data_IF_657843247300
#
_entry.id   IF_657843247300
#
_cell.length_a   1.000
_cell.length_b   1.000
_cell.length_c   1.000
_cell.angle_alpha   90.00
_cell.angle_beta   90.00
_cell.angle_gamma   90.00
#
_symmetry.space_group_name_H-M   'P 1'
#
loop_
_entity.id
_entity.type
_entity.pdbx_description
1 polymer ?
#
# COMPACT_ATOMS: atom_id res chain seq x y z
N UNK A 1 18.78 -1.57 -26.70
CA UNK A 1 18.55 -2.17 -27.54
C UNK A 1 17.02 -2.13 -27.88
N UNK A 2 16.12 -2.77 -26.51
CA UNK A 2 14.73 -2.77 -26.61
C UNK A 2 14.13 -1.56 -27.00
N UNK A 3 14.58 -0.40 -26.15
CA UNK A 3 13.70 0.99 -26.83
C UNK A 3 14.22 0.98 -28.15
N UNK A 4 14.96 1.29 -28.63
CA UNK A 4 15.67 1.75 -29.82
C UNK A 4 14.61 0.41 -31.12
N UNK A 5 14.24 -0.86 -30.56
CA UNK A 5 13.63 -1.75 -31.48
C UNK A 5 12.29 -1.33 -31.10
N UNK A 6 11.91 -0.88 -30.34
CA UNK A 6 10.08 -0.43 -29.65
C UNK A 6 10.04 0.98 -30.81
N UNK A 7 10.81 2.05 -30.21
CA UNK A 7 10.72 2.82 -31.14
C UNK A 7 10.84 3.14 -32.93
N UNK A 8 11.10 1.86 -33.62
CA UNK A 8 11.14 1.90 -34.70
C UNK A 8 10.46 1.13 -35.51
N UNK A 9 9.81 -0.12 -34.77
CA UNK A 9 9.11 -0.76 -34.99
C UNK A 9 7.33 -0.41 -35.64
N UNK A 10 6.74 1.04 -34.89
CA UNK A 10 5.94 1.53 -35.77
C UNK A 10 6.06 1.73 -37.03
N UNK A 11 7.09 2.51 -36.55
CA UNK A 11 7.72 3.21 -37.98
C UNK A 11 7.48 2.14 -39.37
N UNK A 12 8.82 1.03 -38.93
CA UNK A 12 8.89 -0.09 -40.14
C UNK A 12 7.48 -0.49 -40.47
N UNK A 13 6.51 -0.81 -39.61
CA UNK A 13 5.17 -1.50 -39.97
C UNK A 13 4.47 -0.36 -40.87
N UNK A 14 4.28 0.95 -40.95
CA UNK A 14 3.66 1.96 -41.51
C UNK A 14 4.36 2.20 -42.74
N UNK A 15 5.76 2.23 -42.91
CA UNK A 15 6.70 2.00 -44.33
C UNK A 15 6.06 1.30 -44.73
N UNK A 16 5.93 -0.17 -44.40
CA UNK A 16 5.68 -1.13 -45.10
C UNK A 16 4.17 -1.57 -45.25
N UNK A 17 3.62 -0.73 -44.86
CA UNK A 17 2.05 -1.01 -45.25
C UNK A 17 1.50 0.66 -46.21
N UNK A 18 2.48 1.16 -46.26
CA UNK A 18 2.32 2.87 -47.35
C UNK A 18 2.56 2.40 -48.24
N UNK A 19 3.80 2.15 -48.28
CA UNK A 19 4.70 1.20 -49.60
C UNK A 19 4.49 0.19 -50.01
N UNK A 20 3.27 -0.38 -50.11
CA UNK A 20 3.23 -2.11 -50.41
C UNK A 20 3.11 -1.86 -51.97
N UNK A 21 3.61 -2.64 -52.63
CA UNK A 21 3.78 -2.56 -54.22
C UNK A 21 2.09 -2.49 -54.39
N UNK A 22 1.43 -2.89 -53.75
CA UNK A 22 0.12 -2.87 -54.97
C UNK A 22 -0.25 -1.36 -54.82
N UNK A 23 -0.34 -0.61 -53.71
CA UNK A 23 -0.84 0.54 -52.93
C UNK A 23 -0.14 1.54 -54.16
N UNK A 24 1.54 1.44 -54.40
CA UNK A 24 2.30 2.15 -55.26
C UNK A 24 1.95 2.40 -56.46
N UNK A 25 1.63 0.87 -56.90
CA UNK A 25 1.18 0.76 -58.39
C UNK A 25 -0.28 1.33 -58.81
N UNK A 26 -1.63 0.68 -57.76
CA UNK A 26 -2.69 0.95 -58.38
C UNK A 26 -2.94 2.32 -57.57
N UNK A 27 -2.76 2.91 -56.48
CA UNK A 27 -3.35 3.99 -55.80
C UNK A 27 -2.82 5.25 -55.71
N UNK A 28 -1.63 5.03 -55.94
CA UNK A 28 -0.37 6.09 -56.22
C UNK A 28 0.22 6.32 -57.51
N UNK A 29 0.39 5.08 -58.02
CA UNK A 29 0.42 5.62 -59.48
C UNK A 29 2.09 6.32 -59.80
N UNK A 30 2.86 5.63 -58.67
CA UNK A 30 4.31 6.36 -58.83
C UNK A 30 5.41 5.87 -60.46
N UNK A 31 5.84 6.28 -60.40
CA UNK A 31 7.02 5.56 -61.75
C UNK A 31 8.09 5.36 -60.66
N UNK A 32 9.18 4.19 -61.38
CA UNK A 32 9.94 3.81 -60.62
C UNK A 32 11.05 5.17 -60.05
N UNK A 33 11.22 6.13 -60.99
CA UNK A 33 12.34 7.20 -60.52
C UNK A 33 11.74 7.84 -59.45
N UNK A 34 9.94 8.14 -59.16
CA UNK A 34 9.83 8.92 -58.28
C UNK A 34 10.03 8.26 -56.72
N UNK A 35 9.68 6.58 -57.13
CA UNK A 35 9.41 5.89 -56.09
C UNK A 35 10.96 6.02 -55.40
N UNK A 36 12.21 5.56 -56.20
CA UNK A 36 13.74 5.43 -55.84
C UNK A 36 13.62 7.22 -55.32
N UNK A 37 13.23 8.17 -55.72
CA UNK A 37 13.40 9.36 -54.99
C UNK A 37 12.75 9.75 -53.45
N UNK A 38 11.77 8.83 -53.38
CA UNK A 38 10.74 9.34 -52.26
C UNK A 38 11.49 8.31 -51.36
N UNK A 39 12.21 7.10 -51.66
CA UNK A 39 12.59 5.99 -50.75
C UNK A 39 14.28 7.01 -50.08
N UNK A 40 14.70 7.87 -51.16
CA UNK A 40 16.33 8.23 -50.76
C UNK A 40 15.82 8.98 -49.57
N UNK A 41 14.64 10.21 -49.73
CA UNK A 41 13.97 11.04 -49.31
C UNK A 41 13.67 10.73 -47.52
N UNK A 42 13.24 9.93 -48.00
CA UNK A 42 12.78 8.71 -46.44
C UNK A 42 13.78 8.91 -45.62
N UNK A 43 14.98 8.08 -46.48
CA UNK A 43 16.01 7.65 -45.38
C UNK A 43 16.77 8.79 -45.17
N UNK A 44 16.57 10.38 -45.76
CA UNK A 44 17.62 10.68 -45.58
C UNK A 44 16.91 11.51 -44.37
N UNK A 45 15.80 11.73 -44.03
CA UNK A 45 14.47 12.19 -43.41
C UNK A 45 15.19 11.62 -42.15
N UNK A 46 15.42 10.11 -41.70
CA UNK A 46 15.34 9.49 -41.00
C UNK A 46 16.51 9.47 -39.98
N UNK A 47 17.92 9.36 -41.14
CA UNK A 47 19.13 10.07 -40.65
C UNK A 47 19.34 10.84 -40.01
N UNK A 48 18.41 12.17 -40.07
CA UNK A 48 18.23 13.52 -39.78
C UNK A 48 17.37 13.62 -38.20
N UNK A 49 16.73 12.49 -38.28
CA UNK A 49 15.50 12.47 -36.96
C UNK A 49 16.63 11.91 -35.23
N UNK A 50 17.91 10.95 -36.11
CA UNK A 50 18.22 10.75 -35.23
C UNK A 50 19.20 11.55 -34.39
N UNK A 51 19.59 11.04 -33.13
CA UNK A 51 20.67 11.87 -32.30
C UNK A 51 21.98 12.06 -32.89
N UNK A 52 22.75 13.09 -32.78
CA UNK A 52 23.82 12.71 -32.89
C UNK A 52 24.84 13.11 -32.19
N UNK A 53 26.02 12.10 -32.23
CA UNK A 53 27.07 11.93 -30.98
C UNK A 53 27.14 13.44 -30.21
N UNK A 54 27.73 13.46 -29.39
CA UNK A 54 28.10 14.78 -28.36
C UNK A 54 26.28 15.22 -27.80
N UNK A 55 25.13 15.00 -28.15
CA UNK A 55 24.33 15.47 -27.68
C UNK A 55 24.12 15.02 -25.94
N UNK A 56 23.60 16.54 -25.39
CA UNK A 56 23.81 16.13 -23.98
C UNK A 56 22.77 15.65 -23.59
N UNK A 57 21.74 14.80 -23.72
CA UNK A 57 20.60 14.01 -23.41
C UNK A 57 20.61 14.23 -22.02
N UNK A 58 21.41 14.50 -20.86
CA UNK A 58 21.04 14.25 -19.57
C UNK A 58 20.51 15.59 -19.38
N UNK A 59 20.79 16.46 -19.79
CA UNK A 59 20.32 18.25 -19.46
C UNK A 59 19.07 18.39 -20.31
N UNK A 60 18.92 17.93 -21.77
CA UNK A 60 17.65 17.58 -22.42
C UNK A 60 16.83 16.67 -21.15
N UNK A 61 17.25 15.75 -21.04
CA UNK A 61 16.39 14.74 -19.98
C UNK A 61 15.56 15.85 -18.89
N UNK A 62 16.47 16.22 -18.00
CA UNK A 62 15.99 17.16 -17.16
C UNK A 62 14.91 18.56 -17.34
N UNK A 63 15.57 19.56 -18.63
CA UNK A 63 14.57 20.27 -19.34
C UNK A 63 13.49 19.86 -19.11
N UNK A 64 13.24 18.78 -20.23
CA UNK A 64 11.85 18.12 -20.54
C UNK A 64 10.78 17.43 -19.08
N UNK A 65 11.91 17.19 -17.97
CA UNK A 65 11.01 16.72 -16.91
C UNK A 65 10.45 17.98 -16.15
N UNK A 66 11.74 19.27 -16.00
CA UNK A 66 11.34 20.55 -15.12
C UNK A 66 10.37 21.19 -15.90
N UNK A 67 10.28 21.44 -17.19
CA UNK A 67 9.47 22.11 -18.10
C UNK A 67 7.79 21.82 -17.82
N UNK A 68 7.42 20.43 -17.76
CA UNK A 68 5.54 20.10 -17.11
C UNK A 68 5.98 20.12 -15.45
N UNK A 69 6.79 20.04 -15.02
CA UNK A 69 6.70 20.16 -13.21
C UNK A 69 6.47 21.55 -13.29
N UNK A 70 6.48 22.99 -13.83
CA UNK A 70 6.62 24.06 -13.32
C UNK A 70 5.06 24.38 -13.53
N UNK A 71 4.29 23.70 -14.71
CA UNK A 71 3.26 23.97 -14.64
C UNK A 71 2.09 22.93 -13.72
N UNK A 72 2.52 22.19 -12.71
CA UNK A 72 1.87 21.44 -12.11
C UNK A 72 1.55 22.24 -10.90
N UNK A 73 0.09 22.07 -10.28
CA UNK A 73 -0.42 22.54 -9.23
C UNK A 73 0.25 22.01 -7.98
N UNK A 74 0.30 23.16 -6.50
CA UNK A 74 0.84 22.24 -5.63
C UNK A 74 -0.04 21.44 -4.63
N UNK A 75 -1.13 20.99 -5.16
CA UNK A 75 -2.54 20.67 -4.77
C UNK A 75 -2.28 19.18 -4.30
N UNK A 76 -2.96 18.47 -2.55
CA UNK A 76 -3.33 17.06 -2.79
C UNK A 76 -4.44 17.08 -3.35
N UNK A 77 -5.16 16.33 -4.63
CA UNK A 77 -6.11 15.48 -5.09
C UNK A 77 -7.09 14.89 -4.48
N UNK A 78 -8.04 15.07 -4.38
CA UNK A 78 -9.20 13.95 -4.03
C UNK A 78 -9.86 13.48 -4.90
N UNK A 79 -9.48 11.84 -5.04
CA UNK A 79 -9.82 11.17 -6.58
C UNK A 79 -11.17 11.01 -6.84
N UNK A 80 -11.89 11.68 -7.32
CA UNK A 80 -13.26 11.81 -7.95
C UNK A 80 -13.88 10.72 -8.05
N UNK A 81 -14.64 10.03 -7.44
CA UNK A 81 -15.31 8.70 -7.10
C UNK A 81 -14.94 7.65 -5.83
N UNK A 82 -13.73 7.93 -5.34
CA UNK A 82 -13.11 7.55 -4.06
C UNK A 82 -13.55 8.66 -2.93
N UNK A 83 -14.72 9.27 -2.51
CA UNK A 83 -14.43 10.10 -1.64
C UNK A 83 -13.85 10.80 -0.26
N UNK A 84 -12.91 9.52 0.20
CA UNK A 84 -12.24 9.59 1.08
C UNK A 84 -10.40 9.62 1.01
N UNK A 85 -10.30 8.91 -0.14
CA UNK A 85 -8.99 9.11 0.16
C UNK A 85 -7.92 10.07 -0.93
N UNK A 86 -7.25 10.45 0.31
CA UNK A 86 -6.51 11.41 -0.20
C UNK A 86 -5.25 11.19 -0.97
N UNK A 87 -5.13 11.71 -1.74
CA UNK A 87 -3.08 10.90 -2.92
C UNK A 87 -2.61 12.46 -3.04
N UNK A 88 -1.40 12.00 -2.51
CA UNK A 88 -0.36 13.29 -2.94
C UNK A 88 0.32 13.16 -4.40
N UNK A 89 -0.39 14.15 -4.98
CA UNK A 89 -0.08 14.66 -6.59
C UNK A 89 0.99 15.81 -6.89
N UNK A 90 1.29 15.88 -8.10
CA UNK A 90 2.24 17.25 -8.76
C UNK A 90 3.38 16.63 -7.86
N UNK A 91 3.73 18.28 -7.91
CA UNK A 91 5.66 18.35 -7.47
C UNK A 91 5.82 17.85 -6.05
N UNK A 92 5.15 17.96 -5.32
CA UNK A 92 5.19 17.34 -3.81
C UNK A 92 5.68 15.40 -4.06
N UNK A 93 4.92 15.13 -4.87
CA UNK A 93 5.12 14.06 -5.14
C UNK A 93 5.89 13.23 -5.99
N UNK A 94 6.47 14.12 -6.81
CA UNK A 94 7.49 14.10 -7.96
C UNK A 94 9.12 14.66 -6.95
N UNK A 95 8.52 14.86 -5.95
CA UNK A 95 10.15 15.51 -4.84
C UNK A 95 10.58 14.07 -4.36
N UNK A 96 9.28 13.65 -4.12
CA UNK A 96 8.94 12.49 -3.21
C UNK A 96 10.13 11.26 -3.76
N UNK A 97 9.52 11.00 -5.22
CA UNK A 97 9.86 9.97 -6.13
C UNK A 97 11.52 10.20 -6.29
N UNK A 98 12.00 12.04 -6.69
CA UNK A 98 13.56 12.19 -6.70
C UNK A 98 14.21 12.10 -5.52
N UNK A 99 13.87 12.26 -4.49
CA UNK A 99 14.56 12.24 -2.97
C UNK A 99 14.77 11.03 -2.47
N UNK A 100 13.88 10.04 -3.21
CA UNK A 100 13.68 8.45 -2.36
C UNK A 100 13.45 8.47 -0.72
N UNK A 101 12.04 9.47 -1.05
CA UNK A 101 11.80 9.46 0.39
C UNK A 101 11.29 8.30 1.63
N UNK A 102 11.78 8.08 2.72
CA UNK A 102 11.64 7.08 2.99
C UNK A 102 10.57 7.49 3.81
N UNK A 103 9.39 8.71 3.99
CA UNK A 103 8.32 8.39 4.57
C UNK A 103 7.37 9.50 3.77
N UNK A 104 6.60 9.14 2.69
CA UNK A 104 6.24 9.60 1.86
C UNK A 104 4.59 9.70 2.63
N UNK A 105 4.05 10.64 1.97
CA UNK A 105 2.84 11.18 2.70
C UNK A 105 1.70 10.35 2.68
N UNK A 106 1.49 9.76 1.14
CA UNK A 106 0.25 9.06 1.08
C UNK A 106 0.90 7.36 0.62
N UNK A 107 1.45 6.40 1.24
CA UNK A 107 1.74 5.48 1.23
C UNK A 107 0.33 4.89 0.81
N UNK A 108 0.51 3.51 -0.23
CA UNK A 108 -0.62 2.69 -1.31
C UNK A 108 -0.04 2.01 -1.90
N UNK A 109 -0.71 0.56 -1.45
CA UNK A 109 -0.80 -0.20 -2.60
C UNK A 109 -1.90 -0.68 -3.17
N UNK A 110 -1.80 -1.02 -4.44
CA UNK A 110 -2.98 -0.94 -5.44
C UNK A 110 -2.67 -2.84 -5.38
N UNK A 111 -3.54 -3.40 -5.45
CA UNK A 111 -3.76 -5.09 -5.17
C UNK A 111 -4.73 -5.45 -6.20
N UNK A 112 -4.40 -6.45 -7.31
CA UNK A 112 -5.14 -7.16 -7.72
C UNK A 112 -5.63 -8.01 -7.40
N UNK A 113 -6.47 -8.90 -7.69
CA UNK A 113 -7.60 -10.07 -7.24
C UNK A 113 -7.10 -11.06 -8.39
N UNK A 114 -7.24 -12.30 -7.57
CA UNK A 114 -7.32 -13.71 -9.10
C UNK A 114 -9.01 -13.56 -9.76
N UNK A 115 -8.92 -14.37 -10.42
CA UNK A 115 -9.96 -14.48 -11.76
C UNK A 115 -11.26 -14.67 -11.13
N UNK A 116 -10.91 -15.53 -9.88
CA UNK A 116 -12.20 -16.33 -9.21
C UNK A 116 -12.74 -15.18 -8.49
N UNK A 117 -12.17 -13.97 -7.70
CA UNK A 117 -12.69 -13.08 -7.37
C UNK A 117 -12.46 -12.04 -7.90
N UNK A 118 -11.79 -11.03 -8.71
CA UNK A 118 -12.01 -9.98 -9.38
C UNK A 118 -13.60 -9.53 -10.06
N UNK A 119 -14.34 -10.51 -10.06
CA UNK A 119 -15.61 -10.31 -10.79
C UNK A 119 -16.71 -10.34 -9.95
N UNK A 120 -16.66 -10.81 -8.52
CA UNK A 120 -17.26 -11.06 -7.43
C UNK A 120 -17.25 -9.85 -6.87
N UNK A 121 -18.25 -8.89 -6.22
CA UNK A 121 -17.93 -8.27 -5.38
C UNK A 121 -18.21 -8.55 -4.14
N UNK A 122 -19.05 -9.71 -3.54
CA UNK A 122 -18.98 -10.07 -1.89
C UNK A 122 -17.39 -10.84 -1.53
N UNK A 123 -16.71 -11.67 -2.98
CA UNK A 123 -15.57 -12.27 -2.41
C UNK A 123 -14.73 -10.76 -2.77
N UNK A 124 -14.70 -10.08 -3.43
CA UNK A 124 -13.64 -9.25 -2.77
C UNK A 124 -14.01 -8.18 -1.96
N UNK A 125 -15.27 -7.69 -1.02
CA UNK A 125 -15.45 -7.81 0.27
C UNK A 125 -14.63 -8.67 1.29
N UNK A 126 -14.64 -9.46 0.83
CA UNK A 126 -13.74 -10.72 2.12
C UNK A 126 -12.20 -10.54 1.56
N UNK A 127 -12.17 -10.38 1.28
CA UNK A 127 -10.59 -10.03 1.01
C UNK A 127 -10.01 -9.01 1.27
N UNK A 128 -10.86 -7.67 0.47
CA UNK A 128 -10.87 -6.56 1.61
C UNK A 128 -11.01 -6.63 3.27
N UNK A 129 -11.64 -7.26 3.80
CA UNK A 129 -11.44 -7.79 5.38
C UNK A 129 -10.58 -8.18 6.28
N UNK A 130 -9.88 -8.91 5.14
CA UNK A 130 -8.62 -9.78 5.71
C UNK A 130 -7.41 -8.91 5.63
N UNK A 131 -7.20 -8.02 4.57
CA UNK A 131 -6.22 -7.15 4.57
C UNK A 131 -6.50 -6.25 5.23
N UNK A 132 -7.50 -5.31 5.96
CA UNK A 132 -7.12 -3.93 6.97
C UNK A 132 -7.43 -4.70 7.79
N UNK A 133 -6.29 -3.88 8.41
CA UNK A 133 -5.80 -3.82 9.61
C UNK A 133 -6.85 -3.54 10.89
N UNK A 134 -7.46 -4.44 11.75
CA UNK A 134 -8.18 -4.26 12.91
C UNK A 134 -7.89 -4.88 13.65
N UNK A 135 -7.65 -3.74 15.08
CA UNK A 135 -7.84 -4.22 16.34
C UNK A 135 -8.47 -3.83 17.18
N UNK A 136 -8.44 -4.15 18.25
CA UNK A 136 -9.77 -4.48 19.22
C UNK A 136 -10.14 -2.96 19.52
N UNK A 137 -9.07 -1.69 19.65
CA UNK A 137 -9.97 -0.63 19.80
C UNK A 137 -10.61 -0.13 18.57
N UNK A 138 -10.46 -0.49 17.18
CA UNK A 138 -11.41 -0.19 15.87
C UNK A 138 -12.62 -0.67 16.48
N UNK A 139 -12.92 -1.90 17.56
CA UNK A 139 -14.33 -2.13 17.31
C UNK A 139 -15.04 -2.15 18.39
N UNK A 140 -14.24 -1.34 19.61
CA UNK A 140 -14.94 -1.34 20.76
C UNK A 140 -15.27 0.05 20.63
N UNK A 141 -16.78 0.23 21.55
CA UNK A 141 -17.12 1.62 21.57
C UNK A 141 -16.98 1.92 22.78
N UNK A 142 -17.05 1.47 23.74
CA UNK A 142 -17.00 1.64 25.12
C UNK A 142 -16.08 0.70 26.17
N UNK A 143 -15.24 0.86 27.24
CA UNK A 143 -14.90 0.28 28.11
C UNK A 143 -15.23 0.76 29.80
N UNK A 144 -15.24 0.03 30.42
CA UNK A 144 -15.34 0.09 31.90
C UNK A 144 -15.18 -1.03 32.67
N UNK A 145 -14.41 -0.26 33.87
CA UNK A 145 -14.07 -1.51 35.27
C UNK A 145 -14.67 -1.24 36.31
N UNK A 146 -15.20 -2.17 36.35
CA UNK A 146 -16.12 -2.51 37.45
C UNK A 146 -15.38 -3.46 38.56
N UNK A 147 -16.11 -3.25 39.89
CA UNK A 147 -15.57 -4.07 40.79
C UNK A 147 -16.82 -4.95 41.38
N UNK A 148 -17.04 -6.08 41.05
CA UNK A 148 -17.80 -7.05 41.21
C UNK A 148 -17.78 -8.55 41.83
N UNK A 149 -17.74 -8.33 43.24
CA UNK A 149 -17.13 -9.19 43.89
C UNK A 149 -18.22 -10.69 43.93
N UNK A 150 -19.62 -10.69 43.79
CA UNK A 150 -19.72 -11.97 43.26
C UNK A 150 -20.18 -12.40 41.47
N UNK A 151 -19.21 -13.24 41.38
CA UNK A 151 -18.94 -13.45 40.13
C UNK A 151 -20.10 -14.67 39.40
N UNK A 152 -21.10 -15.01 40.16
CA UNK A 152 -22.09 -15.93 39.76
C UNK A 152 -23.44 -14.74 39.60
N UNK A 153 -23.40 -13.51 40.20
CA UNK A 153 -24.79 -12.79 39.93
C UNK A 153 -23.64 -11.46 39.58
N UNK A 154 -24.19 -10.82 38.66
CA UNK A 154 -23.51 -9.59 38.73
C UNK A 154 -24.31 -8.61 38.77
N UNK A 155 -23.73 -7.42 39.90
CA UNK A 155 -23.96 -5.59 39.64
C UNK A 155 -24.71 -5.41 38.66
N UNK A 156 -24.34 -5.70 37.66
CA UNK A 156 -24.61 -5.15 36.07
C UNK A 156 -26.27 -5.75 35.74
N UNK A 157 -27.43 -5.02 35.75
CA UNK A 157 -28.29 -5.65 35.34
C UNK A 157 -28.63 -6.09 33.69
N UNK A 158 -28.10 -5.35 32.84
CA UNK A 158 -28.20 -6.25 31.18
C UNK A 158 -26.90 -7.25 31.34
N UNK A 159 -26.11 -8.02 31.90
CA UNK A 159 -25.45 -8.37 31.87
C UNK A 159 -25.61 -9.65 32.40
N UNK A 160 -26.66 -9.50 33.78
CA UNK A 160 -26.70 -10.84 34.57
C UNK A 160 -27.01 -12.44 33.68
N UNK A 161 -27.90 -12.11 32.65
CA UNK A 161 -28.67 -13.06 31.79
C UNK A 161 -28.02 -14.75 31.79
N UNK A 162 -26.68 -13.38 30.33
CA UNK A 162 -25.95 -13.98 29.80
C UNK A 162 -24.96 -15.09 30.77
N UNK A 163 -24.16 -13.77 31.96
CA UNK A 163 -23.55 -14.23 33.21
C UNK A 163 -24.25 -15.58 33.40
N UNK A 164 -24.99 -15.55 34.41
CA UNK A 164 -25.71 -17.10 34.82
C UNK A 164 -25.76 -17.97 34.02
N UNK A 165 -26.18 -17.98 32.62
CA UNK A 165 -25.86 -18.77 31.53
C UNK A 165 -24.54 -19.48 31.54
N UNK A 166 -23.45 -18.32 31.55
CA UNK A 166 -21.67 -18.95 31.27
C UNK A 166 -21.29 -19.80 33.13
N UNK A 167 -22.20 -19.35 33.59
CA UNK A 167 -21.38 -20.08 35.04
C UNK A 167 -22.56 -21.12 35.11
N UNK A 168 -23.62 -21.47 34.48
CA UNK A 168 -24.54 -22.97 34.72
C UNK A 168 -23.63 -24.16 34.44
N UNK A 169 -22.25 -24.10 33.26
CA UNK A 169 -22.13 -24.99 32.83
C UNK A 169 -20.20 -24.65 33.46
N UNK A 170 -19.77 -25.33 34.30
CA UNK A 170 -18.60 -24.97 35.36
C UNK A 170 -17.51 -25.48 34.51
N UNK A 171 -16.35 -24.52 33.97
CA UNK A 171 -15.29 -24.39 33.01
C UNK A 171 -14.28 -24.69 34.23
N UNK A 172 -13.79 -26.34 34.18
CA UNK A 172 -12.49 -26.49 35.10
C UNK A 172 -11.42 -25.83 34.87
N UNK A 173 -11.14 -24.98 33.64
CA UNK A 173 -10.10 -24.47 33.45
C UNK A 173 -9.85 -22.93 34.13
N UNK A 174 -10.84 -22.25 34.13
CA UNK A 174 -10.96 -21.58 35.57
C UNK A 174 -11.67 -21.67 36.95
N UNK A 175 -11.27 -22.20 38.16
CA UNK A 175 -11.58 -22.24 39.24
C UNK A 175 -12.11 -20.52 39.43
N UNK A 176 -13.63 -21.01 39.91
CA UNK A 176 -14.03 -19.10 40.16
C UNK A 176 -13.77 -18.78 42.08
N UNK A 177 -13.25 -19.61 42.69
CA UNK A 177 -12.33 -19.04 43.62
C UNK A 177 -10.90 -18.37 43.20
N UNK A 178 -10.70 -18.57 42.42
CA UNK A 178 -9.35 -17.87 41.83
C UNK A 178 -9.48 -16.62 41.15
N UNK A 179 -10.75 -16.25 40.79
CA UNK A 179 -11.19 -15.51 40.02
C UNK A 179 -11.11 -13.50 40.62
N UNK A 180 -10.63 -12.77 39.99
CA UNK A 180 -10.77 -11.29 40.78
C UNK A 180 -12.03 -10.48 40.69
N UNK A 181 -12.39 -10.39 41.77
CA UNK A 181 -13.79 -9.59 42.09
C UNK A 181 -13.66 -8.08 40.27
N UNK A 182 -12.63 -7.85 40.40
CA UNK A 182 -12.33 -6.53 39.48
C UNK A 182 -12.63 -7.04 37.68
N UNK A 183 -13.58 -6.85 37.13
CA UNK A 183 -13.92 -6.75 35.90
C UNK A 183 -13.66 -5.98 34.78
N UNK A 184 -13.22 -6.02 33.66
CA UNK A 184 -13.09 -5.51 32.54
C UNK A 184 -14.09 -5.78 31.90
N UNK A 185 -14.98 -4.83 31.50
CA UNK A 185 -16.04 -5.00 30.74
C UNK A 185 -15.71 -3.87 29.14
N UNK A 186 -15.82 -4.90 28.06
CA UNK A 186 -15.83 -4.56 26.78
C UNK A 186 -16.92 -4.59 26.07
N UNK A 187 -17.60 -3.12 25.79
CA UNK A 187 -18.61 -3.21 24.96
C UNK A 187 -18.34 -2.46 23.21
N UNK A 188 -18.66 -3.44 22.52
CA UNK A 188 -18.15 -3.64 21.08
C UNK A 188 -19.36 -2.62 20.19
N UNK A 189 -18.95 -2.17 19.25
CA UNK A 189 -19.54 -1.52 18.00
C UNK A 189 -20.18 -2.57 17.22
N UNK A 190 -21.41 -2.72 17.39
CA UNK A 190 -22.04 -3.78 16.33
C UNK A 190 -22.06 -3.77 14.95
N UNK A 191 -21.87 -2.17 14.34
CA UNK A 191 -21.76 -1.92 12.91
C UNK A 191 -20.58 -2.17 12.03
N UNK A 192 -19.31 -1.80 13.50
CA UNK A 192 -18.17 -2.18 12.90
C UNK A 192 -17.61 -3.53 13.15
N UNK A 193 -17.95 -4.44 13.92
CA UNK A 193 -17.97 -6.18 14.29
C UNK A 193 -19.04 -6.54 12.34
N UNK A 194 -20.08 -6.12 12.33
CA UNK A 194 -20.75 -6.55 11.50
C UNK A 194 -20.11 -6.34 9.82
N UNK A 195 -19.61 -4.85 9.93
CA UNK A 195 -18.80 -4.64 8.93
C UNK A 195 -17.78 -5.26 8.63
N UNK A 196 -16.83 -5.83 9.54
CA UNK A 196 -15.67 -6.50 9.80
C UNK A 196 -15.64 -8.12 9.62
N UNK A 197 -17.41 -8.15 9.57
CA UNK A 197 -17.41 -10.30 9.39
C UNK A 197 -16.89 -10.52 10.58
N UNK A 198 -17.11 -10.44 11.73
CA UNK A 198 -16.30 -10.71 12.67
C UNK A 198 -17.44 -11.22 14.16
N UNK A 199 -17.36 -12.12 14.92
CA UNK A 199 -17.95 -12.44 15.87
C UNK A 199 -17.79 -12.66 17.42
N UNK A 200 -17.99 -12.26 18.17
CA UNK A 200 -18.25 -11.81 19.31
C UNK A 200 -17.03 -13.06 19.81
N UNK A 201 -16.90 -14.35 19.54
CA UNK A 201 -16.48 -15.60 19.81
C UNK A 201 -15.33 -15.51 19.70
N UNK A 202 -15.36 -15.27 17.79
CA UNK A 202 -13.90 -14.80 17.29
C UNK A 202 -13.16 -14.08 18.42
N UNK A 203 -13.25 -12.62 18.72
CA UNK A 203 -12.96 -11.66 19.34
C UNK A 203 -12.47 -12.31 21.00
N UNK A 204 -13.26 -13.13 21.07
CA UNK A 204 -12.73 -14.18 22.63
C UNK A 204 -11.68 -14.61 22.42
N UNK A 205 -12.14 -15.65 21.53
CA UNK A 205 -10.65 -16.18 20.88
C UNK A 205 -9.54 -15.36 20.89
N UNK A 206 -9.19 -14.77 20.05
CA UNK A 206 -8.07 -13.85 20.08
C UNK A 206 -7.31 -13.53 21.36
N UNK A 207 -8.73 -12.83 22.21
CA UNK A 207 -7.98 -12.39 23.37
C UNK A 207 -7.88 -13.64 24.15
N UNK A 208 -8.24 -14.41 24.49
CA UNK A 208 -7.45 -15.90 25.18
C UNK A 208 -6.02 -16.19 24.54
N UNK A 209 -6.27 -15.94 23.27
CA UNK A 209 -4.66 -16.79 22.77
C UNK A 209 -3.70 -15.74 23.23
N UNK A 210 -3.65 -14.53 23.22
CA UNK A 210 -2.81 -13.51 24.23
C UNK A 210 -2.51 -14.09 25.44
N UNK A 211 -3.59 -13.96 25.93
CA UNK A 211 -3.21 -14.07 27.78
C UNK A 211 -3.74 -15.83 27.86
N UNK A 212 -3.74 -16.81 27.24
CA UNK A 212 -3.97 -17.95 27.57
C UNK A 212 -5.01 -17.95 29.26
N UNK A 213 -4.02 -18.64 30.06
CA UNK A 213 -4.52 -18.75 31.53
C UNK A 213 -4.64 -17.65 32.36
N UNK A 214 -4.17 -16.86 32.07
CA UNK A 214 -4.24 -15.35 32.80
C UNK A 214 -5.62 -14.44 32.68
N UNK A 215 -6.14 -14.91 31.83
CA UNK A 215 -7.58 -13.79 31.75
C UNK A 215 -8.38 -15.14 31.40
N UNK A 216 -9.91 -14.83 32.33
CA UNK A 216 -11.06 -15.15 31.49
C UNK A 216 -11.59 -14.54 31.17
N UNK A 217 -12.10 -14.94 29.68
CA UNK A 217 -12.50 -14.52 29.26
C UNK A 217 -13.96 -14.81 28.27
N UNK A 218 -15.39 -14.23 28.03
CA UNK A 218 -16.52 -14.77 27.64
C UNK A 218 -17.40 -13.52 27.25
N UNK A 219 -17.79 -13.73 26.03
CA UNK A 219 -19.03 -12.44 25.48
C UNK A 219 -20.61 -12.88 25.68
N UNK A 220 -21.48 -12.09 25.11
CA UNK A 220 -22.55 -12.42 24.66
C UNK A 220 -22.86 -12.68 23.50
N UNK A 221 -24.03 -13.00 23.34
CA UNK A 221 -24.52 -13.57 21.82
C UNK A 221 -24.68 -12.69 20.87
N UNK A 222 -24.06 -12.76 19.65
CA UNK A 222 -23.75 -12.18 18.41
C UNK A 222 -25.28 -11.17 17.95
N UNK A 223 -26.45 -11.71 18.72
CA UNK A 223 -27.80 -11.18 18.57
C UNK A 223 -27.88 -10.46 20.01
N UNK A 224 -27.11 -10.52 20.76
CA UNK A 224 -27.80 -9.09 21.89
C UNK A 224 -27.82 -8.01 21.82
N UNK A 225 -28.13 -7.37 22.19
CA UNK A 225 -28.93 -6.19 22.11
C UNK A 225 -27.52 -5.06 21.68
N UNK A 226 -26.94 -5.02 22.86
CA UNK A 226 -25.48 -4.84 23.31
C UNK A 226 -24.70 -6.05 23.64
N UNK A 227 -23.39 -5.97 22.35
CA UNK A 227 -22.26 -6.89 22.38
C UNK A 227 -21.37 -6.64 23.14
N UNK A 228 -21.03 -7.44 24.34
CA UNK A 228 -20.69 -6.99 25.35
C UNK A 228 -19.36 -8.50 25.49
N UNK A 229 -18.37 -7.82 25.67
CA UNK A 229 -16.84 -9.23 26.34
C UNK A 229 -16.81 -8.92 28.09
N UNK A 230 -16.56 -9.65 28.60
CA UNK A 230 -15.97 -9.38 29.62
C UNK A 230 -15.21 -10.15 30.42
N UNK A 231 -14.03 -9.65 30.75
CA UNK A 231 -13.06 -10.32 31.11
C UNK A 231 -12.48 -9.99 32.52
N UNK A 232 -11.58 -11.29 33.07
CA UNK A 232 -11.49 -11.24 34.88
C UNK A 232 -9.82 -11.78 34.71
N UNK A 233 -9.30 -11.46 35.49
CA UNK A 233 -7.99 -11.69 35.95
C UNK A 233 -8.04 -13.05 36.70
N UNK A 234 -7.64 -14.16 36.20
CA UNK A 234 -7.11 -15.76 37.61
C UNK A 234 -6.14 -15.60 38.27
N UNK A 235 -5.89 -15.15 39.71
CA UNK A 235 -5.13 -15.34 40.21
C UNK A 235 -3.58 -16.73 40.51
N UNK A 236 -3.30 -17.15 39.64
CA UNK A 236 -2.48 -18.11 39.59
C UNK A 236 -1.72 -17.49 41.06
N UNK A 237 -0.66 -17.02 42.11
CA UNK A 237 -0.57 -16.74 43.07
C UNK A 237 -1.13 -16.61 44.19
N UNK A 238 -0.87 -16.85 45.24
CA UNK A 238 -1.95 -17.24 46.21
C UNK A 238 -1.53 -15.97 47.36
N UNK A 239 -2.63 -15.42 47.83
CA UNK A 239 -2.64 -14.42 48.86
C UNK A 239 -1.93 -14.22 49.48
N UNK A 240 -0.68 -12.76 49.36
CA UNK A 240 -0.43 -12.00 50.12
C UNK A 240 -1.22 -11.08 50.87
N UNK A 241 -2.05 -11.37 52.03
CA UNK A 241 -2.67 -10.25 52.60
C UNK A 241 -1.74 -9.05 53.09
N UNK A 242 -1.33 -7.98 51.73
CA UNK A 242 -0.68 -7.18 52.39
C UNK A 242 -1.76 -5.67 51.96
N UNK A 243 -2.35 -4.99 53.18
CA UNK A 243 -3.24 -3.96 52.85
C UNK A 243 -4.31 -3.46 51.99
N UNK A 244 -5.19 -3.79 52.06
CA UNK A 244 -6.46 -3.67 50.96
C UNK A 244 -6.55 -2.26 50.42
N UNK A 245 -6.24 -1.08 50.88
CA UNK A 245 -6.50 -0.04 50.29
C UNK A 245 -5.10 0.38 49.26
N UNK A 246 -3.92 0.25 49.32
CA UNK A 246 -2.95 0.35 48.63
C UNK A 246 -3.05 -1.34 47.50
N UNK A 247 -3.34 -1.97 47.46
CA UNK A 247 -3.95 -3.31 46.78
C UNK A 247 -5.09 -2.72 46.04
N UNK A 248 -6.38 -2.30 45.68
CA UNK A 248 -6.89 -1.79 45.13
C UNK A 248 -6.39 -0.70 44.52
N UNK A 249 -5.98 0.63 44.51
CA UNK A 249 -5.03 1.50 43.75
C UNK A 249 -4.14 0.73 42.81
N UNK A 250 -2.97 -0.15 43.46
CA UNK A 250 -2.51 -1.02 42.24
C UNK A 250 -2.89 -1.75 41.43
N UNK A 251 -4.25 -2.50 41.53
CA UNK A 251 -4.88 -3.15 40.77
C UNK A 251 -5.70 -2.41 39.62
N UNK A 252 -6.32 -1.15 40.02
CA UNK A 252 -6.75 -0.24 38.96
C UNK A 252 -5.97 -0.09 38.19
N UNK A 253 -4.83 0.48 38.43
CA UNK A 253 -3.65 1.14 37.62
C UNK A 253 -2.91 -0.01 36.58
N UNK A 254 -3.04 -1.26 36.93
CA UNK A 254 -2.81 -2.67 36.55
C UNK A 254 -3.84 -2.94 35.60
N UNK A 255 -4.87 -2.69 35.74
CA UNK A 255 -6.13 -3.16 34.91
C UNK A 255 -6.13 -2.12 33.58
N UNK A 256 -5.92 -0.70 34.28
CA UNK A 256 -5.98 0.59 32.89
C UNK A 256 -4.36 -0.15 31.89
N UNK A 257 -3.47 -0.18 32.25
CA UNK A 257 -2.29 -0.73 31.51
C UNK A 257 -2.96 -1.61 30.97
N UNK A 258 -3.31 -3.06 31.35
CA UNK A 258 -3.90 -3.93 30.67
C UNK A 258 -5.10 -3.71 29.64
N UNK A 259 -5.71 -2.81 29.78
CA UNK A 259 -6.94 -2.34 28.96
C UNK A 259 -6.28 -1.59 27.56
N UNK A 260 -5.38 -0.67 27.75
CA UNK A 260 -4.43 0.46 26.93
C UNK A 260 -3.82 -1.07 26.24
N UNK A 261 -3.25 -1.88 26.61
CA UNK A 261 -2.37 -2.79 26.27
C UNK A 261 -3.26 -4.00 25.29
N UNK A 262 -4.38 -4.07 25.31
CA UNK A 262 -5.43 -4.87 24.87
C UNK A 262 -5.93 -4.20 23.63
N UNK A 263 -6.43 -2.80 23.77
CA UNK A 263 -7.18 -2.01 22.56
C UNK A 263 -5.71 -1.53 21.83
N UNK A 264 -4.27 -1.54 22.11
CA UNK A 264 -3.95 -1.57 20.77
C UNK A 264 -2.77 -2.91 20.42
N UNK A 265 -2.89 -3.45 20.95
CA UNK A 265 -1.49 -4.62 20.53
C UNK A 265 -2.79 -5.84 19.79
N UNK A 266 -3.90 -6.02 20.42
CA UNK A 266 -4.52 -7.26 19.75
C UNK A 266 -4.81 -6.82 18.94
N UNK A 267 -4.34 -7.69 17.73
CA UNK A 267 -4.95 -7.82 16.26
C UNK A 267 -6.02 -8.75 15.50
N UNK A 268 -7.05 -7.78 15.23
CA UNK A 268 -8.36 -9.19 15.38
C UNK A 268 -8.47 -9.70 14.20
N UNK A 269 -8.35 -9.14 12.82
CA UNK A 269 -7.99 -9.71 11.28
C UNK A 269 -6.80 -8.39 10.92
N UNK A 270 -6.25 -8.70 9.93
CA UNK A 270 -5.47 -7.57 8.60
C UNK A 270 -4.15 -7.58 8.69
N UNK A 271 -3.75 -7.00 8.14
CA UNK A 271 -2.17 -7.02 7.84
C UNK A 271 -1.41 -5.69 8.36
N UNK A 272 -0.66 -5.89 9.61
CA UNK A 272 -0.14 -4.42 9.78
C UNK A 272 0.51 -3.61 8.87
N UNK A 273 0.02 -2.09 9.37
CA UNK A 273 0.63 -0.74 8.59
C UNK A 273 -0.45 -0.58 7.60
N UNK A 274 -1.55 -1.71 7.54
CA UNK A 274 -2.92 -0.84 5.98
C UNK A 274 -3.90 -0.60 7.40
N UNK A 275 -4.41 1.04 6.75
CA UNK A 275 -4.81 1.38 7.90
C UNK A 275 -6.53 0.79 7.34
N UNK A 276 -7.05 1.59 6.47
CA UNK A 276 -8.16 1.51 5.24
C UNK A 276 -7.94 0.88 3.89
N UNK A 277 -9.11 0.01 3.24
CA UNK A 277 -9.32 -0.45 2.16
C UNK A 277 -10.13 0.21 1.23
N UNK A 278 -10.18 0.60 0.19
CA UNK A 278 -11.18 1.05 -1.03
C UNK A 278 -11.28 -0.37 -2.16
N UNK A 279 -12.38 -0.49 -2.69
CA UNK A 279 -12.60 -1.30 -3.65
C UNK A 279 -12.60 -0.39 -5.20
N UNK A 280 -11.86 -0.41 -5.76
CA UNK A 280 -12.11 0.33 -7.12
C UNK A 280 -12.67 -0.66 -8.27
N UNK A 281 -13.52 0.13 -9.43
CA UNK A 281 -13.48 -0.93 -10.68
C UNK A 281 -12.76 0.18 -11.70
N UNK A 282 -12.27 -0.59 -12.09
CA UNK A 282 -11.32 -0.69 -13.53
C UNK A 282 -11.69 -1.60 -14.37
N UNK A 283 -11.38 -0.88 -15.71
CA UNK A 283 -11.96 -1.36 -17.15
C UNK A 283 -10.28 -2.41 -17.47
N UNK A 284 -10.62 -3.41 -17.59
CA UNK A 284 -9.40 -4.13 -18.07
C UNK A 284 -9.74 -4.29 -19.58
N UNK A 285 -8.46 -4.30 -20.61
CA UNK A 285 -8.70 -5.43 -22.49
C UNK A 285 -7.96 -6.51 -21.84
N UNK A 286 -9.14 -7.38 -22.16
CA UNK A 286 -8.82 -8.71 -22.47
C UNK A 286 -8.65 -9.17 -23.93
N UNK A 287 -8.10 -10.02 -24.48
CA UNK A 287 -8.19 -10.30 -25.53
C UNK A 287 -9.00 -12.20 -25.07
N UNK A 288 -10.23 -12.18 -25.92
CA UNK A 288 -11.34 -13.21 -25.94
C UNK A 288 -10.51 -14.13 -26.71
N UNK A 289 -10.88 -15.69 -26.41
CA UNK A 289 -10.44 -16.76 -27.09
C UNK A 289 -10.75 -16.47 -28.90
N UNK A 290 -11.70 -15.90 -29.35
CA UNK A 290 -11.82 -15.41 -30.40
C UNK A 290 -11.09 -14.76 -31.08
N UNK A 291 -9.83 -14.18 -30.49
CA UNK A 291 -9.01 -13.10 -30.98
C UNK A 291 -9.37 -11.24 -31.26
N UNK A 292 -10.75 -11.43 -30.20
CA UNK A 292 -11.21 -9.86 -30.71
C UNK A 292 -10.87 -9.12 -28.93
N UNK A 293 -10.56 -8.14 -28.83
CA UNK A 293 -10.29 -6.96 -27.83
C UNK A 293 -11.37 -6.67 -27.38
N UNK A 294 -12.03 -7.77 -25.95
CA UNK A 294 -12.98 -7.22 -25.57
C UNK A 294 -12.76 -6.49 -23.60
N UNK A 295 -13.48 -5.52 -23.25
CA UNK A 295 -13.21 -4.93 -22.05
C UNK A 295 -14.16 -5.33 -21.05
N UNK A 296 -13.14 -6.09 -20.21
CA UNK A 296 -13.53 -6.41 -18.92
C UNK A 296 -13.73 -5.64 -17.47
N UNK A 297 -14.59 -5.73 -16.46
CA UNK A 297 -14.64 -4.61 -15.30
C UNK A 297 -13.81 -5.34 -14.67
N UNK A 298 -12.79 -5.34 -13.41
CA UNK A 298 -12.12 -5.91 -12.71
C UNK A 298 -12.08 -5.06 -11.89
N UNK A 299 -12.57 -5.25 -10.09
CA UNK A 299 -12.05 -4.72 -8.77
C UNK A 299 -10.70 -4.99 -8.57
N UNK A 300 -10.34 -3.76 -8.07
CA UNK A 300 -9.13 -3.61 -7.88
C UNK A 300 -8.86 -2.78 -6.13
N UNK A 301 -8.29 -3.29 -5.08
CA UNK A 301 -8.00 -2.54 -3.71
C UNK A 301 -7.17 -1.78 -3.89
N UNK A 302 -7.36 -0.61 -3.43
CA UNK A 302 -6.48 0.01 -3.34
C UNK A 302 -6.07 0.68 -1.45
N UNK A 303 -5.15 0.71 -1.19
CA UNK A 303 -4.96 0.92 0.49
C UNK A 303 -4.55 2.07 1.27
N UNK A 304 -4.75 2.34 2.19
CA UNK A 304 -3.98 3.32 2.70
C UNK A 304 -3.21 2.78 4.12
N UNK A 305 -2.00 3.10 3.46
CA UNK A 305 -0.88 2.18 4.40
C UNK A 305 -0.22 1.12 3.34
N UNK A 306 1.18 0.82 3.63
CA UNK A 306 1.90 -0.30 2.96
C UNK A 306 2.05 -1.20 4.06
N UNK A 307 2.20 -2.49 3.49
CA UNK A 307 2.92 -3.91 4.14
C UNK A 307 2.99 -5.11 2.65
N UNK A 308 3.55 -5.25 1.80
CA UNK A 308 3.81 -5.00 0.21
C UNK A 308 4.17 -6.98 0.40
N UNK A 309 5.20 -7.25 1.45
CA UNK A 309 5.59 -8.61 1.66
C UNK A 309 4.24 -9.30 2.26
N UNK A 310 3.54 -9.10 3.33
CA UNK A 310 2.33 -9.50 3.86
C UNK A 310 1.14 -9.54 2.68
N UNK A 311 1.23 -8.46 2.37
CA UNK A 311 -0.09 -8.74 1.15
C UNK A 311 -0.65 -9.71 0.21
N UNK A 312 1.24 -9.80 -0.59
CA UNK A 312 1.34 -10.61 -1.05
C UNK A 312 1.33 -12.45 -0.73
N UNK A 313 1.64 -12.87 1.14
CA UNK A 313 1.12 -13.50 1.22
C UNK A 313 -0.13 -14.06 1.23
N UNK A 314 -1.60 -12.89 0.88
CA UNK A 314 -2.86 -13.11 1.61
C UNK A 314 -3.41 -14.14 0.46
N UNK A 315 -4.15 -15.04 0.33
CA UNK A 315 -5.24 -15.80 -0.23
C UNK A 315 -5.94 -14.32 -1.47
N UNK A 316 -6.07 -15.39 -2.83
CA UNK A 316 -6.55 -14.02 -3.62
C UNK A 316 -5.65 -13.37 -4.20
N UNK A 317 -4.98 -12.96 -3.93
CA UNK A 317 -4.45 -11.73 -4.33
C UNK A 317 -3.21 -12.49 -5.42
N UNK A 318 -3.58 -11.69 -6.75
CA UNK A 318 -2.47 -11.72 -7.42
C UNK A 318 -1.67 -10.79 -7.55
N UNK A 319 0.16 -11.76 -7.15
CA UNK A 319 1.05 -11.90 -6.39
C UNK A 319 1.95 -11.28 -7.54
N UNK A 320 1.56 -11.15 -9.17
CA UNK A 320 2.02 -10.91 -10.33
C UNK A 320 1.89 -9.13 -10.64
N UNK A 321 0.95 -8.98 -10.28
CA UNK A 321 0.32 -7.70 -11.03
C UNK A 321 -0.25 -6.73 -9.40
N UNK A 322 -0.04 -7.16 -8.15
CA UNK A 322 0.29 -6.36 -7.54
C UNK A 322 1.53 -5.22 -7.13
N UNK A 323 0.98 -4.31 -6.37
CA UNK A 323 2.45 -3.47 -6.30
C UNK A 323 2.13 -1.78 -5.67
N UNK A 324 3.17 -1.36 -5.00
CA UNK A 324 3.27 -0.55 -4.02
C UNK A 324 3.98 0.92 -4.71
N UNK A 325 3.55 1.80 -4.22
CA UNK A 325 3.60 3.38 -4.63
C UNK A 325 5.33 3.80 -3.97
N UNK A 326 5.57 2.80 -3.48
CA UNK A 326 7.15 2.83 -2.25
C UNK A 326 7.86 2.18 -2.75
N UNK A 327 8.82 3.10 -3.45
CA UNK A 327 10.06 2.18 -4.40
C UNK A 327 11.27 1.75 -3.45
N UNK A 328 10.93 1.98 -1.52
CA UNK A 328 12.40 1.43 -1.05
C UNK A 328 11.52 -0.16 -0.83
N UNK A 329 9.71 -0.32 -0.60
CA UNK A 329 9.75 -1.35 -0.16
C UNK A 329 9.54 -2.36 -1.04
N UNK A 330 9.44 -2.10 -2.13
CA UNK A 330 9.47 -2.36 -3.41
C UNK A 330 11.30 -3.10 -3.79
N UNK A 331 11.98 -2.45 -3.29
CA UNK A 331 13.26 -2.72 -3.43
C UNK A 331 13.50 -3.74 -2.37
N UNK A 332 13.05 -3.82 -1.60
CA UNK A 332 13.58 -4.45 -0.44
C UNK A 332 12.64 -5.92 -0.78
N UNK A 333 11.43 -5.60 -1.14
CA UNK A 333 10.92 -7.44 -1.38
C UNK A 333 11.14 -7.68 -2.72
N UNK A 334 10.86 -7.18 -3.93
CA UNK A 334 10.87 -7.80 -5.34
C UNK A 334 12.56 -7.02 -6.11
N UNK A 335 13.69 -6.26 -5.67
CA UNK A 335 14.59 -6.04 -5.67
C UNK A 335 14.61 -4.66 -6.95
N UNK A 336 16.08 -4.75 -7.14
CA UNK A 336 16.11 -3.36 -7.64
C UNK A 336 15.72 -2.89 -9.17
N UNK A 337 15.40 -4.05 -10.07
CA UNK A 337 14.62 -3.75 -11.32
C UNK A 337 13.21 -3.82 -10.88
N UNK A 338 12.31 -4.28 -10.31
CA UNK A 338 10.97 -3.84 -9.49
C UNK A 338 10.82 -2.45 -9.40
N UNK A 339 11.85 -2.05 -8.38
CA UNK A 339 12.21 -0.48 -8.08
C UNK A 339 12.07 0.21 -8.89
N UNK A 340 13.03 -0.18 -10.36
CA UNK A 340 13.15 1.07 -11.23
C UNK A 340 12.00 0.93 -12.42
N UNK A 341 10.91 0.06 -12.11
CA UNK A 341 9.87 0.27 -12.76
C UNK A 341 8.30 0.42 -12.18
N UNK A 342 8.72 0.63 -10.27
CA UNK A 342 8.09 1.67 -10.47
C UNK A 342 8.37 2.76 -9.93
N UNK A 343 9.06 3.10 -9.86
CA UNK A 343 9.59 5.07 -9.67
C UNK A 343 9.31 5.00 -11.66
N UNK A 344 9.67 4.78 -12.82
CA UNK A 344 9.04 4.67 -13.87
C UNK A 344 7.72 5.39 -13.97
N UNK A 345 7.08 4.63 -13.30
CA UNK A 345 5.16 4.25 -13.18
C UNK A 345 4.80 5.59 -12.69
N UNK A 346 5.46 5.58 -11.59
CA UNK A 346 4.99 6.95 -10.66
C UNK A 346 5.44 7.94 -10.79
N UNK A 347 6.32 8.05 -11.53
CA UNK A 347 6.95 9.62 -12.21
C UNK A 347 6.15 9.83 -13.66
N UNK A 348 5.70 8.64 -14.68
CA UNK A 348 5.17 8.78 -15.54
C UNK A 348 3.51 9.54 -15.07
N UNK A 349 3.29 8.92 -13.95
CA UNK A 349 2.07 8.66 -13.40
C UNK A 349 1.68 10.44 -13.06
N UNK A 350 2.59 10.80 -12.38
CA UNK A 350 2.57 12.05 -11.89
C UNK A 350 2.52 13.29 -12.72
N UNK A 351 3.29 13.11 -13.97
CA UNK A 351 3.15 14.26 -15.32
C UNK A 351 1.95 13.80 -15.86
N UNK A 352 1.68 12.63 -16.60
CA UNK A 352 0.14 12.34 -17.37
C UNK A 352 -0.52 12.97 -16.61
N UNK A 353 -0.68 12.87 -15.33
CA UNK A 353 -2.14 13.48 -14.30
C UNK A 353 -1.87 15.20 -14.28
N UNK A 354 -0.92 15.59 -14.51
CA UNK A 354 -0.50 17.13 -14.98
C UNK A 354 -0.94 17.80 -16.36
N UNK A 355 -1.79 16.53 -17.16
CA UNK A 355 -1.97 17.09 -18.71
C UNK A 355 -0.46 17.00 -19.40
N UNK A 356 0.23 16.84 -18.93
CA UNK A 356 1.37 16.99 -19.69
C UNK A 356 1.96 15.19 -20.23
N UNK A 357 2.74 15.40 -21.48
CA UNK A 357 3.58 13.96 -21.89
C UNK A 357 4.66 14.67 -21.42
N UNK A 358 5.43 13.21 -21.54
CA UNK A 358 7.49 13.20 -21.09
C UNK A 358 7.74 11.73 -22.16
N UNK A 359 8.21 11.98 -23.27
CA UNK A 359 8.82 10.91 -23.63
C UNK A 359 9.43 9.62 -23.08
N UNK A 360 9.30 8.21 -22.55
CA UNK A 360 9.98 7.43 -22.28
C UNK A 360 11.26 7.78 -21.51
N UNK A 361 12.18 8.20 -22.41
CA UNK A 361 13.58 8.08 -22.58
C UNK A 361 14.13 8.93 -21.78
N UNK A 362 13.50 10.30 -21.73
CA UNK A 362 14.10 11.22 -20.58
C UNK A 362 13.76 10.49 -19.59
N UNK A 363 12.58 9.62 -19.21
CA UNK A 363 12.19 9.17 -17.97
C UNK A 363 13.05 7.93 -17.06
N UNK A 364 13.26 7.19 -18.08
CA UNK A 364 14.09 6.45 -18.34
C UNK A 364 15.62 6.55 -18.05
N UNK A 365 16.01 7.82 -18.37
CA UNK A 365 17.50 8.05 -18.32
C UNK A 365 17.82 8.28 -16.68
N UNK A 366 16.80 9.45 -16.26
CA UNK A 366 16.80 9.83 -14.66
C UNK A 366 16.42 8.16 -13.98
N UNK A 367 15.65 7.54 -14.29
CA UNK A 367 15.72 6.14 -13.30
C UNK A 367 16.72 5.27 -13.43
N UNK A 368 17.00 5.11 -14.57
CA UNK A 368 18.27 4.52 -14.49
C UNK A 368 19.54 4.84 -13.72
N UNK A 369 19.65 6.38 -13.92
CA UNK A 369 20.88 6.64 -12.86
C UNK A 369 20.87 6.69 -11.65
N UNK A 370 19.23 6.48 -11.33
CA UNK A 370 18.57 6.23 -9.90
C UNK A 370 18.99 4.92 -9.24
N UNK A 371 19.27 3.86 -10.25
CA UNK A 371 19.38 2.78 -9.91
C UNK A 371 20.35 1.50 -10.31
N UNK A 372 21.26 2.80 -10.99
CA UNK A 372 22.54 1.56 -12.14
C UNK A 372 23.15 1.18 -11.06
N UNK A 373 23.04 1.89 -9.47
CA UNK A 373 24.25 0.95 -8.60
C UNK A 373 23.82 -0.49 -7.71
N UNK A 374 22.85 -0.84 -8.06
CA UNK A 374 21.86 -1.86 -7.65
C UNK A 374 21.17 -1.36 -6.52
N UNK A 375 21.33 -0.17 -5.67
CA UNK A 375 20.46 0.71 -4.50
C UNK A 375 19.85 1.62 -5.20
N UNK A 376 18.43 2.46 -4.61
CA UNK A 376 18.41 3.50 -4.98
C UNK A 376 19.18 5.23 -4.59
N UNK A 377 19.31 5.89 -5.56
CA UNK A 377 20.28 6.85 -5.38
C UNK A 377 19.50 7.80 -5.44
N UNK A 378 19.14 8.92 -4.45
CA UNK A 378 18.24 10.77 -4.66
C UNK A 378 19.50 11.44 -5.41
N UNK A 379 18.35 12.08 -6.77
CA UNK A 379 19.31 13.19 -7.58
C UNK A 379 19.13 14.53 -6.64
N UNK A 380 19.56 13.86 -5.52
CA UNK A 380 19.70 15.45 -4.32
C UNK A 380 21.48 15.48 -3.66
N UNK A 381 21.91 16.78 -3.31
CA UNK A 381 23.64 16.64 -2.83
C UNK A 381 23.57 15.50 -1.88
N UNK A 382 22.52 14.95 -1.54
CA UNK A 382 22.56 14.09 -0.51
C UNK A 382 23.34 12.52 -0.94
N UNK A 383 22.19 12.57 -2.10
CA UNK A 383 23.05 11.37 -3.49
C UNK A 383 24.08 11.40 -3.93
N UNK A 384 23.97 12.11 -4.65
CA UNK A 384 25.48 12.22 -5.88
C UNK A 384 26.12 12.62 -5.28
N UNK A 385 26.51 13.55 -4.49
CA UNK A 385 27.91 14.05 -3.96
C UNK A 385 28.21 12.78 -3.05
N UNK A 386 27.83 12.04 -2.52
CA UNK A 386 28.40 10.47 -1.77
C UNK A 386 28.56 9.49 -2.77
N UNK A 387 28.29 9.58 -4.20
CA UNK A 387 28.59 8.51 -5.02
C UNK A 387 29.98 8.52 -5.00
N UNK A 388 30.33 7.61 -5.49
CA UNK A 388 32.30 7.42 -5.93
C UNK A 388 32.40 8.22 -7.63
N UNK A 389 32.56 9.14 -7.55
CA UNK A 389 32.20 9.72 -8.65
C UNK A 389 33.91 10.67 -8.40
N UNK A 390 34.19 11.52 -9.49
CA UNK A 390 35.39 12.46 -9.34
C UNK A 390 35.10 13.77 -8.51
N UNK A 391 36.22 14.57 -7.75
CA UNK A 391 36.02 15.82 -7.06
C UNK A 391 35.21 16.76 -8.36
N UNK A 392 35.92 16.69 -8.98
CA UNK A 392 35.60 17.88 -10.54
C UNK A 392 33.89 17.51 -10.68
N UNK A 393 33.42 16.50 -11.21
CA UNK A 393 32.11 15.90 -11.42
C UNK A 393 31.53 16.38 -10.30
N UNK A 394 31.64 15.48 -9.33
CA UNK A 394 30.73 16.19 -7.44
C UNK A 394 30.54 17.77 -7.54
N UNK A 395 31.68 18.38 -7.49
CA UNK A 395 31.60 19.97 -7.42
C UNK A 395 30.91 20.91 -7.84
N UNK A 396 30.48 20.36 -9.76
CA UNK A 396 29.66 20.68 -10.63
C UNK A 396 28.31 21.18 -10.35
N UNK A 397 27.65 20.52 -9.61
CA UNK A 397 26.15 20.13 -8.69
C UNK A 397 25.71 21.42 -7.49
N UNK A 398 26.38 20.96 -6.16
CA UNK A 398 26.50 21.62 -5.41
C UNK A 398 27.38 21.52 -4.45
N UNK A 399 27.98 22.21 -3.14
CA UNK A 399 28.60 22.03 -2.38
C UNK A 399 30.50 22.01 -2.92
N UNK A 400 30.79 23.12 -4.11
CA UNK A 400 32.08 23.14 -4.74
C UNK A 400 33.35 23.06 -3.58
N UNK A 401 33.19 24.78 -2.74
CA UNK A 401 34.09 24.33 -1.94
C UNK A 401 34.63 23.27 -1.38
N UNK A 402 33.70 23.06 -0.30
CA UNK A 402 33.25 22.04 0.71
C UNK A 402 34.32 20.56 -0.32
N UNK A 403 33.40 20.27 -1.68
CA UNK A 403 34.20 19.06 -2.19
C UNK A 403 35.42 19.46 -2.72
N UNK A 404 35.80 20.87 -2.89
CA UNK A 404 37.51 20.80 -3.37
C UNK A 404 37.95 20.42 -2.33
N UNK A 405 37.70 21.22 -1.39
CA UNK A 405 38.97 21.04 0.04
C UNK A 405 38.91 19.55 0.35
N UNK A 406 37.84 19.02 0.60
CA UNK A 406 38.43 17.78 1.00
C UNK A 406 38.95 16.60 -0.40
N UNK A 407 38.86 17.25 -1.47
CA UNK A 407 39.62 16.18 -2.60
C UNK A 407 41.19 17.03 -2.83
N UNK A 408 41.41 18.23 -2.33
CA UNK A 408 42.49 18.82 -2.04
C UNK A 408 43.71 18.43 -0.22
N UNK A 409 42.75 17.85 0.57
CA UNK A 409 43.63 17.90 1.66
C UNK A 409 43.72 15.92 1.76
#
# INVERSE_FOLDING_TARGET
IEAQRNATLLFQIHLRSTLATKRVIEEYHLTKEAFDWLLAEIETRFKRSQVNPGEMVGVLAAQSIGEPATQMTLNTFHLAGVSSKNVTMGVPRLKEVINVATNIKTPALKIFLTEDVRSNMERAKDVTVNIEHTTLANITSATEIWYDPDVTDSIIEEDRDFVQLFYEIPDSRFPIEQTSPWLLRLELNRSMVVDKKLTVNEVVECISEEFKTGLQCFGSDDNAEKMVIRCRFVNTEGKDEEDEDEGRMAMDAFLRNIEEYMLENIVLRGVKGIRRTYIVEQQMNFISPTGKFDKQTERVIDTDGINLKEVLWQDHVDTKRTYSNHPIEILEVLGIEAARSAILREARGVIEFGGSYVNYRHLALLVDLMTARGRLTAITRHGINRAETGALMRCTFEETVEILMDAAS
#
